data_IF_150748604513
#
_entry.id   IF_150748604513
#
_cell.length_a   1.000
_cell.length_b   1.000
_cell.length_c   1.000
_cell.angle_alpha   90.00
_cell.angle_beta   90.00
_cell.angle_gamma   90.00
#
_symmetry.space_group_name_H-M   'P 1'
#
loop_
_entity.id
_entity.type
_entity.pdbx_description
1 polymer ?
#
# COMPACT_ATOMS: atom_id res chain seq x y z
N UNK A 1 0.07 7.70 12.13
CA UNK A 1 0.95 6.27 12.58
C UNK A 1 1.73 6.04 12.76
N UNK A 2 2.52 6.50 13.13
CA UNK A 2 4.21 6.82 14.04
C UNK A 2 5.10 6.02 13.59
N UNK A 3 4.51 4.70 13.27
CA UNK A 3 5.46 3.64 13.36
C UNK A 3 5.96 3.15 11.72
N UNK A 4 4.86 3.65 10.28
CA UNK A 4 5.02 3.20 9.58
C UNK A 4 6.15 4.67 8.38
N UNK A 5 5.96 5.74 9.22
CA UNK A 5 7.12 6.98 9.06
C UNK A 5 8.20 7.14 9.70
N UNK A 6 8.17 5.56 10.62
CA UNK A 6 9.60 5.92 11.13
C UNK A 6 11.25 5.94 10.64
N UNK A 7 11.63 6.37 10.70
CA UNK A 7 13.13 6.43 10.01
C UNK A 7 14.08 4.62 10.22
N UNK A 8 13.23 4.04 11.27
CA UNK A 8 13.78 2.75 11.34
C UNK A 8 13.26 1.74 10.56
N UNK A 9 14.00 0.93 9.83
CA UNK A 9 13.61 -0.22 8.94
C UNK A 9 12.71 -1.33 9.50
N UNK A 10 13.00 -1.25 10.62
CA UNK A 10 12.32 -2.73 10.84
C UNK A 10 11.47 -2.18 11.81
N UNK A 11 11.03 -0.96 12.35
CA UNK A 11 9.73 -0.48 13.19
C UNK A 11 8.56 -0.25 12.26
N UNK A 12 9.18 0.23 10.58
CA UNK A 12 8.29 0.91 9.45
C UNK A 12 7.75 -0.57 8.88
N UNK A 13 8.68 -1.70 8.39
CA UNK A 13 8.07 -3.32 8.14
C UNK A 13 7.07 -3.56 9.03
N UNK A 14 7.36 -3.33 10.40
CA UNK A 14 6.33 -4.22 11.77
C UNK A 14 5.37 -3.49 11.84
N UNK A 15 5.36 -1.84 11.25
CA UNK A 15 4.25 -1.34 11.04
C UNK A 15 3.43 -1.38 10.15
N UNK A 16 3.87 -1.82 8.95
CA UNK A 16 3.31 -2.20 7.81
C UNK A 16 2.35 -3.51 7.73
N UNK A 17 2.91 -4.62 8.27
CA UNK A 17 2.90 -6.26 8.54
C UNK A 17 1.83 -6.08 9.75
N UNK A 18 1.60 -5.32 10.80
CA UNK A 18 0.92 -5.30 11.72
C UNK A 18 -0.67 -4.67 10.79
N UNK A 19 -0.72 -3.45 10.03
CA UNK A 19 -1.93 -2.73 9.42
C UNK A 19 -2.18 -4.19 8.69
N UNK A 20 -1.66 -4.49 7.93
CA UNK A 20 -2.16 -5.47 6.59
C UNK A 20 -2.77 -7.03 7.66
N UNK A 21 -2.18 -7.18 8.96
CA UNK A 21 -2.84 -8.17 9.90
C UNK A 21 -4.55 -7.58 10.24
N UNK A 22 -4.10 -6.25 10.55
CA UNK A 22 -5.54 -5.72 10.84
C UNK A 22 -6.61 -5.71 9.80
N UNK A 23 -6.72 -5.19 8.38
CA UNK A 23 -7.56 -5.30 7.64
C UNK A 23 -7.83 -6.29 7.31
N UNK A 24 -7.05 -7.79 7.26
CA UNK A 24 -7.39 -9.09 7.19
C UNK A 24 -8.78 -9.37 8.44
N UNK A 25 -8.66 -8.52 9.44
CA UNK A 25 -9.41 -9.04 10.51
C UNK A 25 -11.21 -8.30 10.18
N UNK A 26 -10.89 -7.49 9.26
CA UNK A 26 -12.85 -6.96 8.71
C UNK A 26 -12.76 -5.43 9.58
N UNK A 27 -11.63 -4.76 10.07
CA UNK A 27 -12.34 -3.49 11.03
C UNK A 27 -12.39 -2.98 9.64
N UNK A 28 -13.48 -1.76 10.03
CA UNK A 28 -12.83 -0.62 9.22
C UNK A 28 -12.36 0.24 9.45
N UNK A 29 -11.67 0.47 8.59
CA UNK A 29 -10.48 1.76 8.75
C UNK A 29 -11.07 3.24 8.48
N UNK A 30 -11.14 4.09 8.98
CA UNK A 30 -11.96 5.66 9.02
C UNK A 30 -11.02 6.45 7.83
N UNK A 31 -11.44 6.94 7.10
CA UNK A 31 -10.83 7.62 6.07
C UNK A 31 -9.89 8.67 6.27
N UNK A 32 -9.26 9.40 7.09
CA UNK A 32 -8.01 10.03 7.58
C UNK A 32 -7.11 8.47 7.99
N UNK A 33 -7.45 7.87 8.19
CA UNK A 33 -6.39 6.55 8.44
C UNK A 33 -6.15 5.67 7.29
N UNK A 34 -7.25 5.25 6.55
CA UNK A 34 -6.95 5.44 5.27
C UNK A 34 -6.02 6.33 4.18
N UNK A 35 -6.12 7.71 4.08
CA UNK A 35 -5.57 8.34 3.50
C UNK A 35 -3.99 8.50 3.76
N UNK A 36 -3.46 8.41 5.16
CA UNK A 36 -2.41 8.34 6.14
C UNK A 36 -1.76 6.78 5.33
N UNK A 37 -2.37 5.67 5.37
CA UNK A 37 -2.01 4.52 5.00
C UNK A 37 -1.36 4.94 3.83
N UNK A 38 -2.37 5.56 2.94
CA UNK A 38 -2.11 5.62 1.27
C UNK A 38 -0.76 6.12 0.88
N UNK A 39 -0.92 7.35 1.61
CA UNK A 39 0.28 8.12 1.16
C UNK A 39 1.82 8.02 1.57
N UNK A 40 1.48 6.94 3.03
CA UNK A 40 2.83 6.13 3.49
C UNK A 40 3.07 4.97 2.33
N UNK A 41 2.03 4.24 2.21
CA UNK A 41 2.66 2.70 1.50
C UNK A 41 3.00 3.36 -0.02
N UNK A 42 2.62 4.42 -0.28
CA UNK A 42 2.86 4.74 -1.87
C UNK A 42 4.53 5.34 -1.93
N UNK A 43 4.63 6.38 -1.01
CA UNK A 43 5.86 6.49 -0.57
C UNK A 43 7.15 5.27 -0.12
N UNK A 44 6.63 4.81 0.44
CA UNK A 44 7.97 2.87 0.98
C UNK A 44 7.63 1.85 -0.58
N UNK A 45 6.71 2.46 -0.98
CA UNK A 45 6.94 1.28 -2.30
C UNK A 45 7.92 2.32 -3.34
N UNK A 46 7.84 3.57 -3.63
CA UNK A 46 8.57 3.68 -4.53
C UNK A 46 10.29 4.47 -3.60
N UNK A 47 10.20 4.50 -2.53
CA UNK A 47 11.27 5.11 -1.77
C UNK A 47 12.42 4.65 -1.19
N UNK A 48 11.01 3.23 -0.32
CA UNK A 48 11.78 2.29 0.83
C UNK A 48 12.51 1.29 0.27
N UNK A 49 13.61 0.58 0.92
CA UNK A 49 14.18 -0.58 0.93
C UNK A 49 13.35 -1.94 0.36
N UNK A 50 14.30 -2.56 -0.20
CA UNK A 50 13.22 -3.88 -0.34
C UNK A 50 12.72 -4.59 0.45
N UNK A 51 12.82 -4.20 1.25
CA UNK A 51 11.92 -4.91 2.73
C UNK A 51 10.60 -4.45 2.81
N UNK A 52 11.16 -2.67 2.83
CA UNK A 52 10.12 -1.91 3.67
C UNK A 52 8.85 -1.72 2.02
N UNK A 53 9.58 -1.60 1.13
CA UNK A 53 8.63 -1.69 -0.38
C UNK A 53 7.44 -2.99 -0.29
N UNK A 54 8.37 -4.22 0.42
CA UNK A 54 7.32 -5.62 -0.02
C UNK A 54 6.44 -5.80 1.18
N UNK A 55 6.48 -4.88 2.23
CA UNK A 55 5.97 -4.72 3.76
C UNK A 55 4.60 -3.80 3.15
N UNK A 56 5.50 -2.54 2.30
CA UNK A 56 3.98 -1.80 2.37
C UNK A 56 3.38 -2.17 1.14
N UNK A 57 4.06 -2.72 0.06
CA UNK A 57 3.20 -3.45 -0.78
C UNK A 57 2.45 -4.48 -0.66
N UNK A 58 2.87 -5.04 0.59
CA UNK A 58 1.54 -6.18 0.95
C UNK A 58 -0.21 -5.53 2.20
N UNK A 59 0.83 -4.35 2.67
CA UNK A 59 -0.51 -3.43 3.41
C UNK A 59 -1.37 -3.06 2.19
N UNK A 60 -1.21 -2.18 1.29
CA UNK A 60 -1.65 -1.95 -0.27
C UNK A 60 -2.33 -2.92 -0.35
N UNK A 61 -2.05 -3.74 -0.97
CA UNK A 61 -3.39 -5.31 -1.24
C UNK A 61 -4.14 -5.71 -0.39
N UNK A 62 -3.91 -5.91 0.86
CA UNK A 62 -4.46 -5.89 2.20
C UNK A 62 -6.14 -4.41 2.00
N UNK A 63 -5.24 -3.53 1.94
CA UNK A 63 -6.18 -2.43 1.97
C UNK A 63 -7.08 -2.48 0.39
N UNK A 64 -6.71 -2.68 -0.38
CA UNK A 64 -7.55 -2.82 -2.09
C UNK A 64 -8.59 -3.94 -1.77
N UNK A 65 -8.00 -5.23 -1.18
CA UNK A 65 -9.05 -6.14 -0.76
C UNK A 65 -10.16 -6.31 -0.02
N UNK A 66 -9.94 -5.23 0.60
CA UNK A 66 -10.86 -4.89 1.48
C UNK A 66 -12.61 -4.57 1.20
N UNK A 67 -12.11 -3.65 -0.01
CA UNK A 67 -13.67 -3.71 -0.66
C UNK A 67 -13.16 -2.31 -2.11
N UNK A 68 -14.31 -2.86 -2.97
CA UNK A 68 -14.27 -2.44 -4.47
C UNK A 68 -14.00 -0.66 -4.23
N UNK A 69 -14.49 -0.50 -3.43
CA UNK A 69 -14.10 1.41 -2.97
C UNK A 69 -13.04 1.45 -2.75
N UNK A 70 -12.20 0.85 -2.01
CA UNK A 70 -10.92 0.78 -1.79
C UNK A 70 -9.71 0.70 -2.61
N UNK A 71 -10.18 -0.96 -3.62
CA UNK A 71 -9.40 -0.72 -5.20
C UNK A 71 -10.06 0.29 -5.71
N UNK A 72 -11.15 0.69 -5.85
CA UNK A 72 -10.68 2.04 -7.26
C UNK A 72 -10.38 3.00 -6.78
N UNK A 73 -9.80 3.63 -5.52
CA UNK A 73 -9.69 4.76 -5.09
C UNK A 73 -8.05 4.39 -5.30
N UNK A 74 -7.18 3.19 -4.82
CA UNK A 74 -6.11 2.89 -5.12
C UNK A 74 -5.55 3.02 -6.62
N UNK A 75 -6.29 2.16 -7.75
CA UNK A 75 -6.21 2.05 -9.02
C UNK A 75 -6.52 3.54 -9.81
N UNK A 76 -7.27 4.86 -9.17
CA UNK A 76 -7.34 6.11 -9.39
C UNK A 76 -5.83 6.57 -9.08
N UNK A 77 -4.84 6.30 -8.44
CA UNK A 77 -3.51 7.05 -7.80
C UNK A 77 -2.55 6.28 -8.46
N UNK A 78 -2.72 5.64 -9.21
CA UNK A 78 -1.86 4.70 -9.91
C UNK A 78 -2.06 4.92 -11.29
N UNK A 79 -2.83 5.71 -11.62
CA UNK A 79 -3.30 5.39 -13.18
C UNK A 79 -2.33 5.95 -14.00
N UNK A 80 -1.91 6.94 -13.72
CA UNK A 80 -0.66 7.65 -14.78
C UNK A 80 0.64 7.02 -14.97
N UNK A 81 1.11 5.69 -14.12
CA UNK A 81 2.22 5.31 -13.67
C UNK A 81 1.98 3.77 -15.11
N UNK A 82 0.84 3.55 -15.58
CA UNK A 82 0.55 2.39 -16.90
C UNK A 82 1.90 2.41 -17.50
N UNK A 83 2.38 3.58 -18.44
CA UNK A 83 3.55 3.74 -19.21
C UNK A 83 4.99 4.00 -18.48
N UNK A 84 5.20 4.10 -17.40
CA UNK A 84 6.10 4.29 -16.42
C UNK A 84 6.94 3.84 -16.78
N UNK A 85 8.55 3.93 -16.96
CA UNK A 85 10.41 3.27 -17.52
C UNK A 85 11.09 3.27 -16.04
N UNK A 86 10.30 3.59 -14.85
CA UNK A 86 10.78 3.53 -13.49
C UNK A 86 10.20 2.02 -13.01
N UNK A 87 10.97 1.01 -12.48
CA UNK A 87 10.73 -0.03 -12.11
C UNK A 87 10.12 -0.45 -10.58
N UNK A 88 10.11 0.53 -10.09
CA UNK A 88 9.52 1.07 -8.97
C UNK A 88 7.90 1.35 -8.98
N UNK A 89 7.56 1.90 -9.81
CA UNK A 89 6.31 2.73 -10.57
C UNK A 89 5.58 1.75 -11.18
N UNK A 90 6.45 0.99 -11.80
CA UNK A 90 6.08 -0.05 -13.06
C UNK A 90 5.33 -1.31 -11.73
N UNK A 91 6.72 -1.50 -10.74
CA UNK A 91 5.69 -2.69 -9.57
C UNK A 91 4.70 -2.23 -9.07
N UNK A 92 4.50 -0.98 -8.71
CA UNK A 92 3.52 -0.76 -7.60
C UNK A 92 1.67 -0.39 -8.93
N UNK A 93 2.45 -0.21 -10.24
CA UNK A 93 0.87 0.02 -11.22
C UNK A 93 0.99 -1.96 -11.18
N UNK A 94 1.80 -2.89 -11.47
CA UNK A 94 1.26 -4.28 -11.71
C UNK A 94 0.49 -4.66 -10.27
N UNK A 95 1.56 -4.17 -9.43
CA UNK A 95 0.64 -4.81 -8.16
C UNK A 95 -0.62 -4.30 -7.97
N UNK A 96 -1.20 -3.27 -8.26
CA UNK A 96 -2.72 -2.82 -7.97
C UNK A 96 -3.68 -3.05 -9.21
N UNK A 97 -2.91 -3.89 -10.13
CA UNK A 97 -3.70 -4.28 -11.52
C UNK A 97 -3.71 -5.82 -10.96
N UNK A 98 -2.86 -6.43 -10.28
CA UNK A 98 -2.84 -7.50 -10.16
C UNK A 98 -3.96 -7.87 -9.34
N UNK A 99 -4.62 -6.72 -8.50
CA UNK A 99 -5.15 -7.06 -7.20
C UNK A 99 -6.68 -6.43 -7.75
N UNK A 100 -7.15 -5.40 -8.54
CA UNK A 100 -8.11 -5.00 -9.58
C UNK A 100 -8.68 -6.12 -10.26
N UNK A 101 -7.55 -7.24 -10.61
CA UNK A 101 -8.45 -8.39 -11.80
C UNK A 101 -8.66 -9.57 -10.62
N UNK A 102 -8.74 -9.05 -9.40
CA UNK A 102 -9.75 -10.37 -8.50
C UNK A 102 -10.79 -9.79 -8.24
N UNK A 103 -11.44 -8.55 -8.85
CA UNK A 103 -12.74 -8.10 -8.55
C UNK A 103 -13.64 -8.37 -9.44
#
# INVERSE_FOLDING_TARGET
MNWIASEDEFTQICGYLTIARLLMKKGAMDDSAANELLDQAMTAVLAGSYNVRNAAGLALRKFMEHSEEQCFQVCRLVEELENSKDEREQYLYTLVRDVASTF
#
